data_IF_152747195193
#
_entry.id   IF_152747195193
#
_cell.length_a   1.000
_cell.length_b   1.000
_cell.length_c   1.000
_cell.angle_alpha   90.00
_cell.angle_beta   90.00
_cell.angle_gamma   90.00
#
_symmetry.space_group_name_H-M   'P 1'
#
loop_
_entity.id
_entity.type
_entity.pdbx_description
1 polymer ?
#
# COMPACT_ATOMS: atom_id res chain seq x y z
N UNK A 1 -3.54 3.91 33.45
CA UNK A 1 -3.37 5.14 32.92
C UNK A 1 -2.61 4.79 31.10
N UNK A 2 -3.28 4.95 30.57
CA UNK A 2 -2.88 4.55 28.96
C UNK A 2 -2.10 5.90 28.37
N UNK A 3 -0.52 5.38 28.79
CA UNK A 3 0.39 6.49 28.15
C UNK A 3 0.21 6.72 26.80
N UNK A 4 -0.44 8.15 26.67
CA UNK A 4 -0.53 8.64 25.15
C UNK A 4 1.00 8.66 23.94
N UNK A 5 0.93 8.14 23.16
CA UNK A 5 1.87 7.72 22.38
C UNK A 5 3.20 9.39 22.59
N UNK A 6 4.47 9.01 22.21
CA UNK A 6 4.90 10.60 22.05
C UNK A 6 4.42 11.38 20.45
N UNK A 7 4.63 12.95 20.92
CA UNK A 7 3.73 13.79 19.84
C UNK A 7 4.55 13.26 18.13
N UNK A 8 5.23 12.84 17.62
CA UNK A 8 5.83 12.35 16.89
C UNK A 8 4.76 11.06 16.20
N UNK A 9 4.83 10.61 17.17
CA UNK A 9 3.68 9.53 16.68
C UNK A 9 2.97 9.58 16.46
N UNK A 10 2.06 11.12 16.91
CA UNK A 10 0.57 11.24 16.37
C UNK A 10 0.51 11.63 14.99
N UNK A 11 1.52 12.00 14.80
CA UNK A 11 1.93 13.07 13.47
C UNK A 11 1.91 11.92 12.64
N UNK A 12 2.60 11.13 12.67
CA UNK A 12 3.04 9.96 11.79
C UNK A 12 1.69 8.99 11.39
N UNK A 13 0.67 8.83 12.83
CA UNK A 13 -0.54 8.03 12.55
C UNK A 13 -1.45 8.78 11.88
N UNK A 14 -1.43 10.22 11.81
CA UNK A 14 -2.73 10.92 11.75
C UNK A 14 -2.34 10.92 9.87
N UNK A 15 -0.94 11.25 9.86
CA UNK A 15 -0.27 11.35 8.10
C UNK A 15 -0.63 10.03 7.44
N UNK A 16 -0.31 8.59 8.14
CA UNK A 16 -1.22 7.28 7.35
C UNK A 16 -2.22 7.19 7.15
N UNK A 17 -3.01 7.80 8.45
CA UNK A 17 -4.58 7.76 8.11
C UNK A 17 -5.23 8.24 7.04
N UNK A 18 -4.61 9.58 7.10
CA UNK A 18 -4.86 10.25 5.82
C UNK A 18 -4.11 10.01 4.38
N UNK A 19 -3.31 9.52 3.85
CA UNK A 19 -3.21 8.05 3.25
C UNK A 19 -4.15 7.12 2.68
N UNK A 20 -4.59 6.88 4.04
CA UNK A 20 -5.35 5.19 4.03
C UNK A 20 -6.65 6.34 3.68
N UNK A 21 -7.91 7.19 3.92
CA UNK A 21 -8.61 7.49 3.69
C UNK A 21 -8.46 8.11 2.32
N UNK A 22 -7.69 8.93 1.84
CA UNK A 22 -7.01 9.01 0.44
C UNK A 22 -7.23 8.20 -0.82
N UNK A 23 -6.50 6.86 -0.24
CA UNK A 23 -6.53 5.65 -0.83
C UNK A 23 -7.46 4.70 -1.38
N UNK A 24 -8.25 4.98 0.06
CA UNK A 24 -9.32 4.17 -0.28
C UNK A 24 -10.87 5.25 -1.07
N UNK A 25 -10.57 6.49 -1.72
CA UNK A 25 -11.23 6.96 -2.74
C UNK A 25 -10.54 6.53 -4.06
N UNK A 26 -10.02 5.86 -4.32
CA UNK A 26 -9.23 4.89 -6.01
C UNK A 26 -10.31 3.77 -6.32
N UNK A 27 -11.21 3.77 -7.16
CA UNK A 27 -12.10 2.85 -7.87
C UNK A 27 -10.95 1.80 -8.49
N UNK A 28 -9.96 2.38 -9.03
CA UNK A 28 -9.23 1.91 -10.56
C UNK A 28 -8.10 1.78 -10.34
N UNK A 29 -7.85 0.78 -10.54
CA UNK A 29 -5.69 0.07 -10.48
C UNK A 29 -5.12 1.29 -11.25
N UNK A 30 -5.30 1.53 -12.41
CA UNK A 30 -4.61 2.33 -13.77
C UNK A 30 -4.69 3.77 -12.58
N UNK A 31 -5.14 4.03 -12.19
CA UNK A 31 -5.51 5.48 -11.19
C UNK A 31 -4.07 5.20 -10.12
N UNK A 32 -4.15 4.15 -9.48
CA UNK A 32 -3.37 3.66 -7.92
C UNK A 32 -2.28 3.29 -8.73
N UNK A 33 -1.86 2.84 -9.79
CA UNK A 33 -0.54 2.20 -10.30
C UNK A 33 0.22 3.90 -10.51
N UNK A 34 -0.61 4.77 -11.63
CA UNK A 34 0.30 6.39 -11.91
C UNK A 34 0.14 6.95 -10.19
N UNK A 35 -0.11 6.58 -9.70
CA UNK A 35 -0.01 7.05 -7.83
C UNK A 35 0.96 6.87 -7.14
N UNK A 36 1.19 5.19 -7.40
CA UNK A 36 2.83 4.70 -6.49
C UNK A 36 3.91 5.15 -7.62
N UNK A 37 3.86 5.51 -8.49
CA UNK A 37 4.99 5.91 -9.24
C UNK A 37 5.13 7.48 -8.85
N UNK A 38 4.48 8.19 -8.63
CA UNK A 38 4.38 9.72 -8.47
C UNK A 38 4.63 9.84 -6.89
N UNK A 39 4.33 8.68 -5.87
CA UNK A 39 5.09 9.04 -4.30
C UNK A 39 6.20 8.40 -4.11
N UNK A 40 6.41 6.75 -5.26
CA UNK A 40 7.92 6.82 -4.96
C UNK A 40 8.86 8.00 -5.84
N UNK A 41 8.39 8.35 -6.71
CA UNK A 41 9.71 9.72 -7.32
C UNK A 41 9.56 11.28 -6.02
N UNK A 42 8.42 10.91 -5.39
CA UNK A 42 8.07 12.14 -4.43
C UNK A 42 9.16 11.64 -2.93
N UNK A 43 9.72 10.21 -2.62
CA UNK A 43 10.23 9.77 -1.53
C UNK A 43 9.04 9.70 -0.44
N UNK A 44 7.71 9.79 -1.04
CA UNK A 44 6.54 9.64 0.04
C UNK A 44 6.23 8.02 0.52
N UNK A 45 7.27 7.78 1.21
CA UNK A 45 6.81 6.36 2.01
C UNK A 45 5.35 5.99 2.42
N UNK A 46 4.99 7.09 3.26
CA UNK A 46 3.63 6.55 3.79
C UNK A 46 2.62 6.68 2.79
N UNK A 47 2.95 7.03 1.44
CA UNK A 47 1.67 6.70 0.52
C UNK A 47 2.02 5.76 -0.36
N UNK A 48 3.09 5.44 -0.32
CA UNK A 48 3.89 4.17 -1.11
C UNK A 48 3.22 2.84 0.16
N UNK A 49 3.15 3.20 0.99
CA UNK A 49 3.06 1.77 2.06
C UNK A 49 1.35 1.74 2.13
N UNK A 50 0.53 2.49 1.95
CA UNK A 50 -0.44 3.00 1.93
C UNK A 50 -1.56 2.28 0.21
N UNK A 51 -0.70 2.57 -0.73
CA UNK A 51 -1.31 1.88 -1.84
C UNK A 51 -0.96 0.64 -2.15
N UNK A 52 0.24 0.07 -1.44
CA UNK A 52 0.90 -1.19 -1.25
C UNK A 52 -0.29 -2.46 -0.96
N UNK A 53 -1.00 -1.87 0.35
CA UNK A 53 -2.19 -2.15 1.12
C UNK A 53 -2.95 -2.27 0.74
N UNK A 54 -3.74 -1.36 -0.04
CA UNK A 54 -4.72 -1.44 -0.89
C UNK A 54 -4.52 -2.23 -2.33
N UNK A 55 -3.71 -2.58 -2.65
CA UNK A 55 -3.39 -3.09 -3.85
C UNK A 55 -3.21 -4.25 -3.41
N UNK A 56 -2.99 -5.21 -2.53
CA UNK A 56 -3.57 -6.39 -1.91
C UNK A 56 -4.27 -6.57 -1.94
N UNK A 57 -5.36 -6.10 -0.59
CA UNK A 57 -6.78 -5.60 -0.59
C UNK A 57 -8.04 -6.05 -2.20
N UNK A 58 -7.75 -4.92 -2.73
CA UNK A 58 -8.29 -4.85 -3.75
C UNK A 58 -8.17 -5.00 -5.13
N UNK A 59 -6.94 -5.98 -5.26
CA UNK A 59 -6.12 -6.94 -6.12
C UNK A 59 -6.03 -5.91 -7.59
N UNK A 60 -5.47 -4.90 -7.46
CA UNK A 60 -4.67 -4.20 -8.17
C UNK A 60 -3.22 -4.28 -8.51
N UNK A 61 -3.43 -5.24 -9.89
CA UNK A 61 -2.04 -5.73 -9.99
C UNK A 61 -1.44 -4.96 -10.95
N UNK A 62 -1.79 -4.20 -11.47
CA UNK A 62 -0.89 -3.09 -12.15
C UNK A 62 0.03 -1.82 -11.11
N UNK A 63 -0.39 -1.80 -9.97
CA UNK A 63 0.09 -1.02 -8.94
C UNK A 63 1.19 -1.44 -7.93
N UNK A 64 0.82 -2.86 -7.95
CA UNK A 64 1.83 -4.08 -7.59
C UNK A 64 3.10 -4.15 -8.66
N UNK A 65 2.75 -4.10 -10.03
CA UNK A 65 3.92 -4.38 -10.90
C UNK A 65 4.46 -3.14 -11.12
N UNK A 66 4.14 -2.10 -11.15
CA UNK A 66 4.89 -0.21 -10.93
C UNK A 66 5.59 -0.37 -10.14
N UNK A 67 5.67 -0.99 -8.77
CA UNK A 67 6.32 -0.93 -7.67
C UNK A 67 7.42 -1.55 -7.61
N UNK A 68 6.92 -2.49 -8.34
CA UNK A 68 8.22 -3.78 -8.10
C UNK A 68 8.90 -3.20 -9.62
N UNK A 69 8.89 -2.53 -10.78
CA UNK A 69 9.51 -2.06 -11.98
C UNK A 69 10.13 -1.24 -11.30
N UNK A 70 10.06 -0.56 -10.42
CA UNK A 70 10.33 1.05 -9.70
C UNK A 70 11.50 0.04 -8.76
N UNK A 71 11.37 -0.49 -7.94
CA UNK A 71 12.43 -1.37 -7.05
C UNK A 71 12.23 -3.09 -6.85
N UNK A 72 13.13 -3.03 -8.03
CA UNK A 72 13.83 -4.75 -8.03
C UNK A 72 14.15 -5.23 -7.26
N UNK A 73 15.05 -4.62 -6.15
CA UNK A 73 15.71 -5.30 -5.16
C UNK A 73 14.08 -5.78 -3.77
N UNK A 74 13.10 -5.15 -4.41
CA UNK A 74 11.96 -5.41 -3.51
C UNK A 74 10.99 -6.25 -4.17
N UNK A 75 11.43 -6.49 -5.24
CA UNK A 75 10.39 -7.40 -6.05
C UNK A 75 9.98 -8.48 -5.72
N UNK A 76 10.74 -9.02 -5.67
CA UNK A 76 10.51 -10.48 -5.00
C UNK A 76 9.47 -11.12 -3.46
N UNK A 77 9.82 -9.54 -2.49
CA UNK A 77 9.63 -9.60 -1.21
C UNK A 77 7.89 -9.01 -1.80
N UNK A 78 7.41 -8.12 -2.12
CA UNK A 78 6.31 -7.69 -2.23
C UNK A 78 5.24 -8.60 -3.65
N UNK A 79 6.19 -9.39 -4.49
CA UNK A 79 5.66 -10.75 -4.99
C UNK A 79 5.00 -11.78 -4.34
N UNK A 80 6.14 -12.04 -3.15
CA UNK A 80 5.50 -13.14 -2.34
C UNK A 80 4.36 -12.69 -1.36
N UNK A 81 4.29 -11.55 -1.43
CA UNK A 81 3.04 -11.30 -0.31
C UNK A 81 1.87 -11.46 -1.04
N UNK A 82 2.27 -11.01 -2.17
CA UNK A 82 0.88 -10.67 -3.23
C UNK A 82 0.20 -12.12 -3.71
N UNK A 83 0.99 -13.33 -3.60
CA UNK A 83 0.58 -14.57 -3.36
C UNK A 83 0.11 -15.35 -2.36
N UNK A 84 0.92 -15.15 -1.24
CA UNK A 84 0.35 -15.42 -0.14
C UNK A 84 -1.49 -14.45 0.33
N UNK A 85 -1.52 -13.23 -0.24
CA UNK A 85 -2.95 -13.14 -0.21
C UNK A 85 -3.81 -13.54 -1.06
N UNK A 86 -3.40 -14.15 -2.28
CA UNK A 86 -4.44 -14.58 -3.37
C UNK A 86 -4.90 -15.53 -2.35
N UNK A 87 -3.77 -16.51 -1.82
CA UNK A 87 -4.27 -18.24 -0.77
C UNK A 87 -5.04 -17.84 0.06
N UNK A 88 -5.25 -16.61 0.91
CA UNK A 88 -5.81 -16.37 1.87
C UNK A 88 -7.41 -16.42 1.40
N UNK A 89 -7.59 -15.18 0.58
CA UNK A 89 -8.98 -15.49 -0.36
C UNK A 89 -9.42 -16.44 -1.43
N UNK A 90 -8.51 -17.04 -1.32
CA UNK A 90 -9.44 -18.11 -1.98
C UNK A 90 -9.28 -19.04 -1.06
N UNK A 91 -9.12 -19.48 0.46
CA UNK A 91 -9.51 -20.16 1.63
C UNK A 91 -10.79 -19.48 1.67
N UNK A 92 -10.98 -18.29 2.18
CA UNK A 92 -12.41 -17.65 2.14
C UNK A 92 -13.71 -17.61 1.55
N UNK A 93 -13.63 -18.61 0.46
CA UNK A 93 -14.39 -18.34 -0.76
C UNK A 93 -15.25 -19.84 -0.72
N UNK A 94 -14.40 -21.03 0.52
CA UNK A 94 -15.13 -22.35 0.35
C UNK A 94 -15.77 -22.41 1.86
#
# INVERSE_FOLDING_TARGET
>A
MSKLPPPQDIYALMEQRDAIDRVAQIDEDDTAARLIEAAMSADDETMVCALLQAAYRYRWPHTINAFTESRPEQATAATELWNLTEKEHAHDRK
#
